data_IF_347991984889
#
_entry.id   IF_347991984889
#
_cell.length_a   1.000
_cell.length_b   1.000
_cell.length_c   1.000
_cell.angle_alpha   90.00
_cell.angle_beta   90.00
_cell.angle_gamma   90.00
#
_symmetry.space_group_name_H-M   'P 1'
#
loop_
_entity.id
_entity.type
_entity.pdbx_description
1 polymer ?
#
# COMPACT_ATOMS: atom_id res chain seq x y z
N UNK A 1 -8.01 5.34 11.39
CA UNK A 1 -6.60 5.14 11.97
C UNK A 1 -5.69 5.95 10.90
N UNK A 2 -4.55 6.36 11.72
CA UNK A 2 -2.99 6.56 10.61
C UNK A 2 -2.47 5.46 10.76
N UNK A 3 -1.85 5.30 9.81
CA UNK A 3 -0.61 4.08 9.74
C UNK A 3 0.47 4.50 9.60
N UNK A 4 1.06 3.28 10.75
CA UNK A 4 2.85 3.87 10.83
C UNK A 4 3.89 3.17 10.14
N UNK A 5 3.60 1.88 10.08
CA UNK A 5 4.27 0.75 9.56
C UNK A 5 3.25 -0.36 8.68
N UNK A 6 4.05 -0.23 7.80
CA UNK A 6 3.25 -1.35 6.56
C UNK A 6 4.11 -2.64 5.91
N UNK A 7 3.96 -3.91 5.88
CA UNK A 7 4.92 -4.74 5.48
C UNK A 7 5.10 -4.39 3.94
N UNK A 8 6.00 -3.85 3.51
CA UNK A 8 6.26 -3.68 1.96
C UNK A 8 7.31 -4.66 1.64
N UNK A 9 7.44 -5.08 0.68
CA UNK A 9 7.91 -5.76 -0.51
C UNK A 9 8.46 -4.83 -1.69
N UNK A 10 9.76 -3.93 -1.34
CA UNK A 10 10.73 -3.85 -2.29
C UNK A 10 11.26 -4.66 -3.23
N UNK A 11 11.33 -4.67 -4.81
CA UNK A 11 11.35 -5.40 -6.02
C UNK A 11 13.04 -4.74 -5.47
N UNK A 12 13.73 -4.25 -5.17
CA UNK A 12 15.08 -3.47 -5.44
C UNK A 12 15.82 -4.19 -4.14
N UNK A 13 15.80 -5.45 -3.80
CA UNK A 13 16.17 -6.48 -2.60
C UNK A 13 16.27 -6.01 -1.23
N UNK A 14 16.08 -4.78 -0.77
CA UNK A 14 15.22 -4.51 0.39
C UNK A 14 14.60 -3.35 0.60
N UNK A 15 14.07 -2.83 1.39
CA UNK A 15 13.04 -1.85 1.41
C UNK A 15 13.68 -0.04 1.24
N UNK A 16 13.70 0.77 0.75
CA UNK A 16 14.43 1.56 0.34
C UNK A 16 13.74 3.36 0.65
N UNK A 17 13.75 3.42 1.84
CA UNK A 17 13.54 4.63 2.32
C UNK A 17 11.70 4.75 2.78
N UNK A 18 10.91 5.34 2.74
CA UNK A 18 9.63 5.23 3.22
C UNK A 18 8.58 5.04 2.69
N UNK A 19 7.61 4.15 2.89
CA UNK A 19 6.64 4.16 2.30
C UNK A 19 5.94 5.06 1.62
N UNK A 20 5.53 5.41 0.53
CA UNK A 20 4.47 6.30 -0.25
C UNK A 20 3.33 6.19 -1.02
N UNK A 21 2.17 7.05 -1.18
CA UNK A 21 1.58 7.38 -2.33
C UNK A 21 1.69 8.57 -2.69
N UNK A 22 1.09 8.73 -4.05
CA UNK A 22 1.16 10.58 -4.79
C UNK A 22 -0.12 10.88 -3.76
N UNK A 23 -0.10 12.30 -3.42
CA UNK A 23 -1.37 12.36 -3.00
C UNK A 23 -1.78 13.91 -4.60
N UNK A 24 -2.69 14.34 -4.44
CA UNK A 24 -3.83 13.34 -3.58
C UNK A 24 -4.35 12.04 -4.10
N UNK A 25 -3.50 11.49 -5.72
CA UNK A 25 -4.17 10.00 -5.89
C UNK A 25 -2.75 9.16 -6.41
N UNK A 26 -3.01 8.34 -6.42
CA UNK A 26 -1.77 7.36 -7.38
C UNK A 26 -1.10 6.52 -6.28
N UNK A 27 -0.94 5.19 -6.94
CA UNK A 27 0.31 4.13 -5.94
C UNK A 27 1.50 4.87 -6.36
N UNK A 28 2.29 4.38 -5.51
CA UNK A 28 3.84 4.39 -5.72
C UNK A 28 4.45 3.31 -5.82
N UNK A 29 4.55 3.05 -4.12
CA UNK A 29 5.37 1.42 -3.28
C UNK A 29 4.52 0.44 -3.35
N UNK A 30 5.12 -1.25 -3.44
CA UNK A 30 3.89 -2.13 -3.76
C UNK A 30 4.22 -2.56 -1.96
N UNK A 31 3.26 -3.50 -1.95
CA UNK A 31 3.00 -4.05 -0.98
C UNK A 31 3.64 -5.87 -0.64
N UNK A 32 3.65 -6.31 0.88
CA UNK A 32 3.73 -7.78 1.09
C UNK A 32 2.37 -8.70 0.69
N UNK A 33 2.71 -9.59 0.13
CA UNK A 33 1.39 -10.47 0.03
C UNK A 33 1.44 -11.45 0.32
N UNK A 34 2.50 -12.39 0.75
CA UNK A 34 3.24 -13.47 1.04
C UNK A 34 2.47 -14.56 1.94
N UNK A 35 1.67 -13.77 3.06
CA UNK A 35 0.95 -14.60 4.14
C UNK A 35 -0.94 -14.71 3.45
N UNK A 36 -0.96 -14.73 2.53
CA UNK A 36 -2.65 -15.22 1.66
C UNK A 36 -2.83 -13.76 1.54
N UNK A 37 -2.66 -12.95 0.26
CA UNK A 37 -2.83 -11.60 -0.11
C UNK A 37 -3.28 -10.62 0.76
N UNK A 38 -2.46 -10.50 1.65
CA UNK A 38 -2.83 -9.42 2.77
C UNK A 38 -1.39 -8.88 3.22
N UNK A 39 -1.71 -7.95 3.59
CA UNK A 39 0.01 -7.24 4.16
C UNK A 39 -0.53 -6.80 5.97
N UNK A 40 0.28 -6.74 6.75
CA UNK A 40 0.50 -6.17 8.14
C UNK A 40 0.43 -4.88 8.16
N UNK A 41 -0.41 -4.10 8.90
CA UNK A 41 -0.60 -2.55 9.52
C UNK A 41 -0.25 -2.57 10.80
N UNK A 42 0.74 -1.26 11.43
CA UNK A 42 0.19 -0.88 12.22
C UNK A 42 -0.03 0.31 12.51
N UNK A 43 -0.31 1.61 13.68
CA UNK A 43 -1.55 2.45 13.44
C UNK A 43 -0.78 3.22 14.79
N UNK A 44 -1.18 4.77 14.86
CA UNK A 44 -0.24 5.39 15.59
C UNK A 44 -1.01 5.65 17.03
N UNK A 45 -2.06 4.83 17.23
CA UNK A 45 -3.11 4.57 18.31
C UNK A 45 -2.67 3.06 18.91
N UNK A 46 -1.38 2.44 18.91
CA UNK A 46 -0.85 1.11 18.89
C UNK A 46 -1.85 -0.26 17.86
N UNK A 47 -2.68 0.20 17.63
CA UNK A 47 -3.21 -1.14 17.10
C UNK A 47 -2.57 -1.61 15.95
N UNK A 48 -2.95 -3.03 15.60
CA UNK A 48 -2.79 -3.76 14.09
C UNK A 48 -3.70 -4.11 13.58
N UNK A 49 -3.61 -4.30 12.31
CA UNK A 49 -4.72 -5.36 11.69
C UNK A 49 -3.84 -5.86 10.28
N UNK A 50 -4.05 -6.96 9.63
CA UNK A 50 -3.89 -7.64 8.58
C UNK A 50 -5.12 -6.80 7.24
N UNK A 51 -4.75 -6.62 6.13
CA UNK A 51 -5.25 -5.88 5.22
C UNK A 51 -5.13 -6.83 4.03
N UNK A 52 -6.49 -7.37 3.97
CA UNK A 52 -6.55 -8.24 2.78
C UNK A 52 -6.81 -7.63 1.55
N UNK A 53 -5.76 -7.58 0.32
CA UNK A 53 -5.96 -7.05 -0.63
C UNK A 53 -6.97 -7.78 -1.61
N UNK A 54 -8.23 -6.87 -2.51
CA UNK A 54 -9.33 -7.24 -3.30
C UNK A 54 -8.89 -7.07 -4.62
N UNK A 55 -8.26 -5.97 -4.89
CA UNK A 55 -8.35 -5.22 -6.38
C UNK A 55 -7.44 -5.96 -7.17
N UNK A 56 -7.34 -7.21 -8.40
CA UNK A 56 -6.68 -7.57 -9.16
C UNK A 56 -5.01 -6.38 -9.51
N UNK A 57 -5.56 -5.34 -9.43
CA UNK A 57 -3.76 -4.68 -9.85
C UNK A 57 -3.13 -4.55 -8.90
N UNK A 58 -3.68 -4.11 -8.01
CA UNK A 58 -3.20 -4.08 -6.39
C UNK A 58 -2.49 -5.68 -6.24
N UNK A 59 -2.94 -6.39 -6.00
CA UNK A 59 -2.80 -7.99 -6.06
C UNK A 59 -1.35 -8.32 -7.42
N UNK A 60 -1.44 -8.25 -8.41
CA UNK A 60 -0.30 -8.15 -9.20
C UNK A 60 0.52 -7.59 -9.32
N UNK A 61 0.60 -6.14 -8.75
CA UNK A 61 1.81 -5.02 -8.08
C UNK A 61 2.80 -6.24 -7.50
N UNK A 62 1.95 -6.42 -6.31
CA UNK A 62 2.62 -6.89 -5.35
C UNK A 62 3.28 -8.16 -5.20
N UNK A 63 2.63 -8.92 -6.35
CA UNK A 63 3.50 -10.25 -7.04
C UNK A 63 4.46 -10.17 -7.86
N UNK A 64 4.30 -9.05 -8.35
CA UNK A 64 5.35 -8.94 -9.08
C UNK A 64 6.47 -8.33 -8.24
N UNK A 65 6.24 -7.50 -7.51
CA UNK A 65 7.30 -6.70 -6.47
C UNK A 65 7.49 -8.38 -5.78
N UNK A 66 7.14 -9.07 -5.01
CA UNK A 66 7.94 -10.48 -4.44
C UNK A 66 8.47 -11.02 -5.93
N UNK A 67 8.73 -10.92 -6.91
CA UNK A 67 9.42 -11.57 -8.13
C UNK A 67 10.66 -10.67 -8.31
N UNK A 68 11.01 -9.70 -7.50
CA UNK A 68 11.85 -8.86 -7.72
C UNK A 68 11.36 -8.12 -9.03
N UNK A 69 10.26 -7.76 -9.54
CA UNK A 69 10.10 -6.95 -10.81
C UNK A 69 9.28 -5.81 -10.65
N UNK A 70 10.03 -5.04 -11.22
CA UNK A 70 9.42 -3.19 -10.84
C UNK A 70 7.79 -3.29 -11.28
N UNK A 71 7.53 -3.10 -10.08
CA UNK A 71 5.85 -2.71 -10.39
C UNK A 71 5.71 -1.09 -9.73
N UNK A 72 6.66 -0.31 -9.37
CA UNK A 72 6.14 0.68 -8.90
C UNK A 72 5.54 1.83 -9.78
N UNK A 73 4.45 2.54 -9.19
CA UNK A 73 3.42 3.52 -9.82
C UNK A 73 1.87 2.69 -11.06
N UNK A 74 1.95 1.16 -10.25
CA UNK A 74 1.04 0.56 -11.08
C UNK A 74 -0.61 1.70 -11.24
N UNK A 75 -1.33 1.37 -12.11
CA UNK A 75 -2.41 2.18 -12.54
C UNK A 75 -3.55 1.14 -11.02
N UNK A 76 -4.60 2.50 -10.97
CA UNK A 76 -5.65 2.24 -10.20
C UNK A 76 -5.30 2.88 -9.14
N UNK A 77 -4.76 3.67 -8.71
CA UNK A 77 -4.64 4.60 -7.04
C UNK A 77 -5.63 6.09 -7.47
N UNK A 78 -7.08 5.53 -7.16
CA UNK A 78 -8.21 6.24 -7.05
C UNK A 78 -9.31 5.98 -6.63
N UNK A 79 -10.28 6.54 -6.16
CA UNK A 79 -11.83 6.25 -5.34
C UNK A 79 -12.14 5.10 -5.97
N UNK A 80 -12.33 4.56 -7.41
CA UNK A 80 -13.05 3.35 -7.32
C UNK A 80 -12.27 2.30 -6.77
N UNK A 81 -10.94 2.57 -6.59
CA UNK A 81 -10.22 0.78 -6.57
C UNK A 81 -10.09 1.09 -5.01
N UNK A 82 -11.16 -0.44 -4.07
CA UNK A 82 -11.20 -0.27 -2.74
C UNK A 82 -9.85 -0.53 -1.83
N UNK A 83 -8.54 -0.91 -2.34
CA UNK A 83 -7.55 -1.47 -1.56
C UNK A 83 -6.89 0.28 -1.58
N UNK A 84 -7.25 1.25 -2.45
CA UNK A 84 -6.65 2.66 -2.79
C UNK A 84 -6.59 3.40 -1.82
N UNK A 85 -8.45 3.21 -1.87
CA UNK A 85 -9.06 4.45 -1.05
C UNK A 85 -8.87 3.73 0.62
N UNK A 86 -8.84 2.68 1.05
CA UNK A 86 -8.61 2.12 2.36
C UNK A 86 -7.34 2.84 2.51
N UNK A 87 -6.10 2.28 1.85
CA UNK A 87 -4.99 2.70 2.18
C UNK A 87 -4.89 4.37 2.19
N UNK A 88 -5.42 5.49 1.12
CA UNK A 88 -5.65 6.51 1.19
C UNK A 88 -6.06 7.09 2.67
N UNK A 89 -7.05 6.17 3.23
CA UNK A 89 -7.69 7.15 4.62
C UNK A 89 -7.24 6.79 5.40
N UNK A 90 -6.19 5.99 5.92
CA UNK A 90 -4.84 5.77 6.56
C UNK A 90 -4.14 6.01 6.62
N UNK A 91 -3.77 6.80 5.05
CA UNK A 91 -2.32 7.81 5.19
C UNK A 91 -2.74 9.47 4.99
N UNK A 92 -2.43 10.01 6.81
CA UNK A 92 -3.27 10.94 6.66
C UNK A 92 -1.59 11.95 6.73
N UNK A 93 -2.31 13.44 6.35
CA UNK A 93 -1.30 14.47 6.29
C UNK A 93 -1.92 15.78 6.15
N UNK A 94 -1.03 16.82 6.73
CA UNK A 94 -2.15 18.15 6.96
C UNK A 94 -2.34 18.59 5.81
N UNK A 95 -2.29 18.22 4.71
CA UNK A 95 -3.80 18.84 3.38
C UNK A 95 -4.66 17.67 2.98
N UNK A 96 -5.03 16.26 4.01
CA UNK A 96 -5.86 15.26 3.81
C UNK A 96 -6.66 15.57 3.51
N UNK A 97 -7.79 15.39 2.38
CA UNK A 97 -9.17 14.94 2.12
C UNK A 97 -9.60 13.83 1.44
N UNK A 98 -10.89 13.30 2.18
CA UNK A 98 -11.38 12.15 1.92
C UNK A 98 -11.93 12.20 0.00
N UNK A 99 -11.75 10.75 -0.58
CA UNK A 99 -11.81 10.55 -1.96
C UNK A 99 -13.19 9.61 -2.22
#
# INVERSE_FOLDING_TARGET
>A
MSMVFVEEQDPRNENLGTWVINVPTGWVDPFAVAHGNDSSFSFADGHAENHKWIDSKTLKAAQDSAKGQNSFYWQGGNAKNPDFKWVHERYRHKKYKPI
#
